data_IF_913089611572
#
_entry.id   IF_913089611572
#
_cell.length_a   1.000
_cell.length_b   1.000
_cell.length_c   1.000
_cell.angle_alpha   90.00
_cell.angle_beta   90.00
_cell.angle_gamma   90.00
#
_symmetry.space_group_name_H-M   'P 1'
#
loop_
_entity.id
_entity.type
_entity.pdbx_description
1 polymer ?
#
# COMPACT_ATOMS: atom_id res chain seq x y z
N UNK A 1 33.98 7.41 68.84
CA UNK A 1 33.90 8.71 68.29
C UNK A 1 33.12 8.97 66.78
N UNK A 2 32.22 9.76 67.05
CA UNK A 2 30.83 9.76 65.57
C UNK A 2 31.53 11.00 65.24
N UNK A 3 31.46 11.13 63.75
CA UNK A 3 31.62 12.14 63.08
C UNK A 3 30.41 12.31 62.52
N UNK A 4 29.58 13.53 62.73
CA UNK A 4 28.22 14.22 62.41
C UNK A 4 29.01 14.30 60.66
N UNK A 5 27.98 14.06 59.53
CA UNK A 5 27.40 14.95 57.79
C UNK A 5 26.07 14.60 58.17
N UNK A 6 26.28 16.65 57.82
CA UNK A 6 24.75 16.87 57.48
C UNK A 6 23.49 16.69 56.73
N UNK A 7 22.47 16.77 56.89
CA UNK A 7 21.31 16.57 56.12
C UNK A 7 21.11 17.94 55.73
N UNK A 8 20.78 18.70 54.11
CA UNK A 8 20.52 19.21 53.52
C UNK A 8 18.94 19.24 53.41
N UNK A 9 18.04 20.37 54.14
CA UNK A 9 16.96 20.43 53.98
C UNK A 9 16.44 21.03 52.53
N UNK A 10 15.41 20.17 51.99
CA UNK A 10 14.69 20.58 50.48
C UNK A 10 13.24 20.82 51.23
N UNK A 11 12.64 22.04 50.18
CA UNK A 11 11.48 22.58 50.72
C UNK A 11 10.52 21.62 49.74
N UNK A 12 9.36 21.86 51.53
CA UNK A 12 8.26 21.36 50.56
C UNK A 12 7.25 22.52 49.76
N UNK A 13 6.71 22.46 48.69
CA UNK A 13 5.04 23.12 48.19
C UNK A 13 4.38 23.26 48.29
N UNK A 14 3.69 24.57 49.19
CA UNK A 14 2.02 24.64 49.45
C UNK A 14 1.31 23.93 48.47
N UNK A 15 0.20 23.54 49.54
CA UNK A 15 -1.10 22.93 48.72
C UNK A 15 -2.01 24.11 47.65
N UNK A 16 -2.03 23.77 46.38
CA UNK A 16 -2.93 24.80 45.41
C UNK A 16 -4.10 24.59 46.12
N UNK A 17 -4.65 25.73 45.80
CA UNK A 17 -6.54 25.89 46.16
C UNK A 17 -7.51 25.40 45.12
N UNK A 18 -8.13 24.34 45.54
CA UNK A 18 -9.04 23.61 44.33
C UNK A 18 -10.20 24.43 44.42
N UNK A 19 -10.26 25.37 42.77
CA UNK A 19 -11.26 26.24 42.34
C UNK A 19 -12.31 25.17 41.64
N UNK A 20 -13.45 25.22 42.11
CA UNK A 20 -14.10 24.84 41.53
C UNK A 20 -15.06 24.97 40.29
N UNK A 21 -15.00 25.47 39.29
CA UNK A 21 -15.80 26.00 38.29
C UNK A 21 -16.77 25.09 37.66
N UNK A 22 -17.75 25.81 37.91
CA UNK A 22 -19.20 24.73 37.52
C UNK A 22 -19.32 25.39 36.41
N UNK A 23 -19.85 24.56 35.34
CA UNK A 23 -20.57 25.20 33.85
C UNK A 23 -21.42 25.57 33.53
N UNK A 24 -21.57 26.55 32.71
CA UNK A 24 -22.78 27.19 32.57
C UNK A 24 -23.88 26.43 31.68
N UNK A 25 -25.21 26.47 32.23
CA UNK A 25 -26.26 26.00 32.28
C UNK A 25 -26.79 26.56 30.52
N UNK A 26 -26.38 25.29 29.52
CA UNK A 26 -26.98 26.01 28.22
C UNK A 26 -28.95 25.71 28.16
N UNK A 27 -29.21 26.87 27.25
CA UNK A 27 -30.66 27.02 26.60
C UNK A 27 -31.22 26.28 26.09
N UNK A 28 -32.30 25.56 26.12
CA UNK A 28 -33.18 24.57 25.67
C UNK A 28 -33.18 24.98 24.04
N UNK A 29 -33.21 25.10 22.99
CA UNK A 29 -33.64 24.93 21.59
C UNK A 29 -34.91 24.52 21.66
N UNK A 30 -35.79 24.53 20.78
CA UNK A 30 -36.81 24.45 20.26
C UNK A 30 -36.79 22.89 19.14
N UNK A 31 -37.69 22.16 19.41
CA UNK A 31 -37.81 21.23 18.15
C UNK A 31 -38.67 21.33 16.97
N UNK A 32 -37.34 21.50 15.98
CA UNK A 32 -37.86 21.70 14.67
C UNK A 32 -38.01 20.16 13.85
N UNK A 33 -39.36 19.95 13.26
CA UNK A 33 -39.57 19.09 12.69
C UNK A 33 -39.05 18.78 11.38
N UNK A 34 -38.39 17.81 10.72
CA UNK A 34 -38.02 17.75 9.30
C UNK A 34 -38.92 18.19 8.45
N UNK A 35 -38.42 19.24 7.92
CA UNK A 35 -38.95 19.59 6.22
C UNK A 35 -38.07 18.23 5.28
N UNK A 36 -39.25 17.75 4.97
CA UNK A 36 -38.69 16.94 3.27
C UNK A 36 -37.99 17.76 2.60
N UNK A 37 -36.51 16.73 2.19
CA UNK A 37 -35.80 17.10 0.64
C UNK A 37 -36.11 17.51 -0.56
N UNK A 38 -35.84 18.46 -0.96
CA UNK A 38 -36.28 18.64 -2.66
C UNK A 38 -35.48 17.52 -3.64
N UNK A 39 -36.11 17.05 -4.37
CA UNK A 39 -35.37 15.89 -5.70
C UNK A 39 -34.21 16.85 -6.06
N UNK A 40 -33.34 15.95 -6.48
CA UNK A 40 -32.02 16.55 -7.16
C UNK A 40 -32.34 16.69 -8.60
N UNK A 41 -32.11 18.13 -9.50
CA UNK A 41 -32.50 18.26 -10.65
C UNK A 41 -31.40 17.38 -11.60
N UNK A 42 -31.49 17.34 -13.33
CA UNK A 42 -30.22 16.11 -13.69
C UNK A 42 -29.04 17.19 -14.25
N UNK A 43 -27.96 16.68 -14.07
CA UNK A 43 -26.52 17.01 -13.97
C UNK A 43 -26.44 17.43 -16.01
N UNK A 44 -26.29 18.03 -16.29
CA UNK A 44 -25.92 18.66 -18.14
C UNK A 44 -24.98 18.12 -18.20
N UNK A 45 -24.52 16.96 -19.05
CA UNK A 45 -23.49 16.53 -19.26
C UNK A 45 -22.60 17.63 -20.83
N UNK A 46 -21.76 18.85 -20.13
CA UNK A 46 -21.02 18.95 -21.42
C UNK A 46 -19.89 18.13 -21.78
N UNK A 47 -19.78 18.03 -22.91
CA UNK A 47 -18.91 16.93 -23.59
C UNK A 47 -17.87 17.79 -23.96
N UNK A 48 -17.00 17.64 -23.85
CA UNK A 48 -15.53 18.46 -24.40
C UNK A 48 -14.93 17.44 -25.27
N UNK A 49 -14.57 17.87 -26.88
CA UNK A 49 -14.39 16.90 -27.08
C UNK A 49 -12.49 17.14 -27.34
N UNK A 50 -11.81 16.19 -27.37
CA UNK A 50 -10.42 16.35 -27.61
C UNK A 50 -9.93 17.01 -29.04
N UNK A 51 -8.54 17.63 -29.52
CA UNK A 51 -8.63 18.13 -31.01
C UNK A 51 -7.99 16.77 -31.80
N UNK A 52 -8.36 16.83 -33.02
CA UNK A 52 -7.73 15.52 -33.74
C UNK A 52 -6.03 15.56 -33.96
N UNK A 53 -5.57 14.79 -33.74
CA UNK A 53 -3.88 14.41 -34.58
C UNK A 53 -4.34 14.06 -35.46
N UNK A 54 -3.14 14.59 -36.55
CA UNK A 54 -2.87 14.00 -38.03
C UNK A 54 -2.29 13.22 -37.85
N UNK A 55 -2.60 12.00 -39.04
CA UNK A 55 -1.92 11.04 -39.37
C UNK A 55 -1.27 10.53 -39.85
N UNK A 56 0.08 10.06 -39.11
CA UNK A 56 1.32 9.97 -40.20
C UNK A 56 0.71 8.05 -40.98
N UNK A 57 1.26 8.14 -41.87
CA UNK A 57 1.28 6.89 -42.49
C UNK A 57 2.20 5.89 -42.40
N UNK A 58 1.95 4.95 -41.62
CA UNK A 58 2.39 3.29 -40.83
C UNK A 58 2.68 2.39 -42.25
N UNK A 59 4.46 2.59 -42.52
CA UNK A 59 4.67 2.10 -43.06
C UNK A 59 5.60 0.88 -42.65
N UNK A 60 4.59 0.25 -42.83
CA UNK A 60 4.80 -1.72 -42.95
C UNK A 60 6.05 -2.43 -43.44
N UNK A 61 6.50 -2.53 -42.70
CA UNK A 61 7.58 -3.83 -43.42
C UNK A 61 7.58 -4.82 -44.42
N UNK A 62 7.84 -5.06 -45.19
CA UNK A 62 7.67 -5.90 -46.33
C UNK A 62 7.87 -7.35 -45.61
N UNK A 63 6.61 -8.35 -45.81
CA UNK A 63 7.22 -9.88 -45.33
C UNK A 63 8.32 -10.14 -46.32
N UNK A 64 9.37 -11.08 -45.85
CA UNK A 64 9.95 -11.73 -46.55
C UNK A 64 9.33 -12.55 -47.28
N UNK A 65 9.29 -13.72 -48.17
CA UNK A 65 9.01 -14.34 -48.59
C UNK A 65 9.57 -16.01 -47.90
N UNK A 66 8.60 -16.97 -47.85
CA UNK A 66 8.86 -18.64 -47.16
C UNK A 66 9.66 -18.90 -47.78
N UNK A 67 10.60 -19.87 -47.23
CA UNK A 67 10.84 -20.86 -48.27
C UNK A 67 10.30 -21.74 -48.12
N UNK A 68 10.22 -22.43 -49.26
CA UNK A 68 9.75 -23.84 -50.29
C UNK A 68 10.23 -24.92 -48.95
N UNK A 69 9.00 -26.06 -48.92
CA UNK A 69 9.29 -27.02 -47.92
C UNK A 69 10.12 -28.05 -49.11
N UNK A 70 10.94 -29.28 -48.37
CA UNK A 70 11.99 -30.44 -49.10
C UNK A 70 10.53 -31.12 -49.44
N UNK A 71 11.09 -31.62 -50.18
CA UNK A 71 10.62 -33.13 -50.81
C UNK A 71 10.24 -34.39 -50.35
N UNK A 72 9.25 -34.64 -49.29
CA UNK A 72 8.65 -35.64 -48.19
C UNK A 72 9.18 -37.08 -49.47
N UNK A 73 10.27 -37.92 -49.42
CA UNK A 73 10.38 -39.12 -50.52
C UNK A 73 9.86 -40.41 -49.03
N UNK A 74 8.59 -40.74 -49.63
CA UNK A 74 7.90 -41.87 -48.82
C UNK A 74 8.70 -43.09 -49.03
N UNK A 75 9.46 -43.98 -48.36
CA UNK A 75 9.64 -45.11 -48.58
C UNK A 75 9.14 -46.33 -47.96
N UNK A 76 7.93 -46.75 -49.31
CA UNK A 76 7.45 -48.17 -48.44
C UNK A 76 8.21 -48.74 -48.09
N UNK A 77 7.86 -49.73 -46.60
CA UNK A 77 8.50 -51.14 -46.14
C UNK A 77 7.77 -51.70 -47.03
N UNK A 78 8.76 -53.06 -47.16
CA UNK A 78 8.26 -54.59 -47.87
C UNK A 78 7.02 -54.85 -47.05
N UNK A 79 6.72 -55.97 -47.73
CA UNK A 79 5.55 -56.96 -47.54
C UNK A 79 6.08 -58.01 -46.59
N UNK A 80 5.51 -57.89 -45.49
CA UNK A 80 5.62 -59.61 -44.91
C UNK A 80 5.07 -60.76 -44.88
N UNK A 81 5.36 -61.83 -45.18
CA UNK A 81 4.09 -63.05 -45.39
C UNK A 81 3.27 -63.31 -44.33
N UNK A 82 1.83 -63.59 -44.49
CA UNK A 82 0.75 -63.86 -43.44
C UNK A 82 1.09 -65.38 -43.05
N UNK A 83 0.88 -65.18 -41.67
CA UNK A 83 1.17 -66.24 -40.52
C UNK A 83 -0.42 -66.72 -40.55
N UNK A 84 -0.82 -68.26 -40.27
CA UNK A 84 -2.24 -68.08 -40.37
C UNK A 84 -3.00 -68.17 -38.55
N UNK A 85 -3.59 -67.23 -38.54
CA UNK A 85 -4.23 -66.72 -36.92
C UNK A 85 -5.58 -68.78 -37.07
N UNK A 86 -5.20 -69.21 -36.09
CA UNK A 86 -5.33 -70.03 -35.49
C UNK A 86 -6.78 -69.15 -34.61
N UNK A 87 -7.57 -69.73 -34.75
CA UNK A 87 -8.77 -69.22 -33.74
C UNK A 87 -9.36 -70.22 -33.19
N UNK A 88 -9.66 -70.24 -32.17
CA UNK A 88 -10.29 -71.12 -31.44
C UNK A 88 -11.98 -71.47 -31.43
N UNK A 89 -12.88 -72.62 -32.11
CA UNK A 89 -13.53 -72.62 -32.20
C UNK A 89 -14.86 -72.30 -31.08
N UNK A 90 -15.46 -71.22 -31.93
CA UNK A 90 -16.73 -70.94 -31.38
C UNK A 90 -18.03 -72.04 -30.73
N UNK A 91 -18.08 -72.12 -29.77
CA UNK A 91 -19.65 -73.57 -29.00
C UNK A 91 -20.63 -72.94 -29.58
N UNK A 92 -21.40 -74.32 -30.27
CA UNK A 92 -23.08 -73.87 -30.83
C UNK A 92 -24.10 -73.34 -29.58
N UNK A 93 -24.89 -72.29 -30.30
CA UNK A 93 -25.93 -71.10 -29.57
C UNK A 93 -27.18 -72.29 -29.19
N UNK A 94 -27.93 -72.45 -28.38
CA UNK A 94 -28.85 -73.12 -28.61
C UNK A 94 -30.24 -71.97 -28.61
N UNK A 95 -31.19 -72.84 -29.27
CA UNK A 95 -32.16 -72.48 -29.96
C UNK A 95 -33.51 -71.41 -29.35
N UNK A 96 -33.68 -70.51 -30.71
CA UNK A 96 -34.30 -69.00 -30.14
C UNK A 96 -35.83 -69.64 -29.17
N UNK A 97 -35.35 -68.83 -27.69
CA UNK A 97 -37.09 -68.82 -27.10
C UNK A 97 -37.71 -67.40 -27.62
N UNK A 98 -38.76 -68.20 -28.15
CA UNK A 98 -40.07 -67.08 -28.78
C UNK A 98 -40.14 -66.06 -28.24
N UNK A 99 -40.38 -65.43 -29.49
CA UNK A 99 -40.01 -63.49 -29.97
C UNK A 99 -41.56 -63.05 -29.04
N UNK A 100 -42.10 -62.65 -27.95
CA UNK A 100 -43.29 -62.39 -27.87
C UNK A 100 -42.69 -60.82 -28.23
N UNK A 101 -43.51 -60.53 -28.91
CA UNK A 101 -43.49 -59.30 -29.88
C UNK A 101 -44.17 -57.58 -28.80
N UNK A 102 -43.54 -57.67 -27.73
CA UNK A 102 -43.96 -56.31 -26.83
C UNK A 102 -43.32 -54.99 -27.93
N UNK A 103 -44.83 -54.52 -27.82
CA UNK A 103 -44.60 -52.97 -28.77
C UNK A 103 -43.92 -52.09 -27.17
N UNK A 104 -42.99 -51.58 -27.90
CA UNK A 104 -41.97 -50.37 -27.04
C UNK A 104 -42.94 -49.59 -26.49
N UNK A 105 -43.41 -49.17 -25.04
CA UNK A 105 -43.57 -48.16 -24.63
C UNK A 105 -43.22 -46.91 -25.40
N UNK A 106 -44.32 -46.35 -25.53
CA UNK A 106 -43.85 -44.71 -26.12
C UNK A 106 -42.88 -43.70 -24.87
N UNK A 107 -42.06 -43.43 -25.11
CA UNK A 107 -40.90 -42.63 -24.85
C UNK A 107 -41.44 -41.18 -24.77
N UNK A 108 -41.34 -40.81 -23.55
CA UNK A 108 -41.90 -38.97 -23.35
C UNK A 108 -40.55 -38.36 -24.21
N UNK A 109 -41.36 -37.79 -25.74
CA UNK A 109 -40.06 -36.53 -25.77
C UNK A 109 -39.75 -35.91 -24.55
N UNK A 110 -38.56 -35.92 -23.98
CA UNK A 110 -37.92 -34.55 -22.74
C UNK A 110 -37.95 -33.44 -23.77
N UNK A 111 -38.67 -32.81 -23.91
CA UNK A 111 -38.07 -31.48 -24.72
C UNK A 111 -37.25 -30.81 -23.48
N UNK A 112 -35.79 -30.69 -23.50
CA UNK A 112 -34.99 -30.05 -22.91
C UNK A 112 -35.34 -28.56 -22.93
N UNK A 113 -35.36 -28.00 -22.04
CA UNK A 113 -35.81 -26.57 -22.19
C UNK A 113 -34.67 -26.02 -22.03
N UNK A 114 -33.96 -25.07 -23.20
CA UNK A 114 -32.66 -24.64 -22.93
C UNK A 114 -33.22 -23.56 -21.98
N UNK A 115 -32.05 -23.19 -21.19
CA UNK A 115 -32.41 -21.90 -20.15
C UNK A 115 -32.15 -20.45 -20.90
N UNK A 116 -33.36 -20.04 -20.89
CA UNK A 116 -33.64 -18.47 -20.79
C UNK A 116 -32.47 -17.88 -20.44
N UNK A 117 -31.50 -17.48 -20.90
CA UNK A 117 -30.65 -16.08 -20.79
C UNK A 117 -31.20 -14.80 -21.00
N UNK A 118 -32.03 -14.42 -19.59
CA UNK A 118 -32.57 -12.97 -19.61
C UNK A 118 -31.56 -12.03 -19.81
N UNK A 119 -31.85 -11.47 -21.09
CA UNK A 119 -31.02 -10.00 -21.69
C UNK A 119 -30.52 -9.06 -20.42
N UNK A 120 -28.90 -9.30 -20.25
CA UNK A 120 -28.64 -8.39 -19.47
C UNK A 120 -29.24 -6.83 -19.07
N UNK A 121 -30.26 -6.22 -19.61
CA UNK A 121 -30.73 -5.00 -19.19
C UNK A 121 -32.14 -5.36 -18.61
N UNK A 122 -32.60 -6.29 -18.04
CA UNK A 122 -33.40 -7.20 -17.20
C UNK A 122 -32.75 -7.68 -15.78
N UNK A 123 -31.44 -7.59 -16.00
CA UNK A 123 -30.63 -7.78 -14.76
C UNK A 123 -30.25 -6.95 -13.30
N UNK A 124 -30.79 -7.35 -12.27
CA UNK A 124 -30.56 -6.11 -11.15
C UNK A 124 -29.24 -5.69 -11.43
N UNK A 125 -28.90 -4.11 -11.70
CA UNK A 125 -27.78 -3.38 -12.05
C UNK A 125 -26.62 -4.21 -10.90
N UNK A 126 -27.46 -3.78 -9.74
CA UNK A 126 -26.68 -4.19 -8.36
C UNK A 126 -25.77 -5.27 -7.96
N UNK A 127 -26.60 -6.71 -8.45
CA UNK A 127 -26.51 -8.05 -8.30
C UNK A 127 -25.27 -7.93 -9.77
N UNK A 128 -25.15 -7.17 -10.53
CA UNK A 128 -24.23 -7.72 -12.16
C UNK A 128 -22.93 -7.00 -11.29
N UNK A 129 -22.71 -6.03 -10.97
CA UNK A 129 -22.23 -5.04 -10.35
C UNK A 129 -21.65 -5.94 -9.02
N UNK A 130 -21.79 -6.70 -8.73
CA UNK A 130 -21.45 -7.43 -6.85
C UNK A 130 -20.15 -8.22 -7.72
N UNK A 131 -21.22 -9.37 -8.88
CA UNK A 131 -20.75 -10.87 -9.08
C UNK A 131 -19.47 -10.39 -10.32
N UNK A 132 -19.82 -9.02 -10.83
CA UNK A 132 -18.38 -8.83 -11.39
C UNK A 132 -16.88 -8.48 -10.37
N UNK A 133 -17.90 -7.76 -9.57
CA UNK A 133 -16.57 -7.21 -8.34
C UNK A 133 -15.78 -8.23 -7.97
N UNK A 134 -16.71 -9.41 -7.74
CA UNK A 134 -16.51 -10.68 -7.13
C UNK A 134 -15.16 -11.71 -8.09
N UNK A 135 -15.68 -11.48 -9.26
CA UNK A 135 -14.55 -12.38 -10.77
C UNK A 135 -13.62 -11.48 -10.61
N UNK A 136 -13.38 -9.87 -10.32
CA UNK A 136 -12.54 -9.20 -10.31
C UNK A 136 -11.79 -9.13 -9.42
N UNK A 137 -11.86 -9.53 -8.10
CA UNK A 137 -11.08 -9.55 -6.66
C UNK A 137 -10.36 -11.53 -6.93
N UNK A 138 -11.39 -12.45 -7.78
CA UNK A 138 -10.35 -13.35 -7.46
C UNK A 138 -10.04 -13.51 -8.59
N UNK A 139 -10.13 -13.36 -9.59
CA UNK A 139 -9.22 -13.11 -10.51
C UNK A 139 -7.27 -12.29 -10.17
N UNK A 140 -7.94 -10.91 -9.30
CA UNK A 140 -6.57 -10.48 -8.86
C UNK A 140 -5.76 -11.24 -7.66
N UNK A 141 -6.66 -11.92 -6.96
CA UNK A 141 -6.02 -12.95 -6.01
C UNK A 141 -5.29 -14.02 -6.51
N UNK A 142 -5.78 -14.50 -8.12
CA UNK A 142 -5.23 -15.77 -8.57
C UNK A 142 -4.03 -15.08 -9.44
N UNK A 143 -4.29 -13.83 -9.54
CA UNK A 143 -2.66 -13.29 -10.27
C UNK A 143 -1.69 -12.87 -9.40
N UNK A 144 -2.25 -12.65 -8.43
CA UNK A 144 -1.26 -12.87 -7.39
C UNK A 144 -0.48 -13.59 -6.95
N UNK A 145 -1.27 -14.86 -6.55
CA UNK A 145 -1.18 -16.49 -6.41
C UNK A 145 -0.88 -17.06 -7.36
N UNK A 146 -0.24 -16.84 -8.83
CA UNK A 146 0.02 -17.14 -10.22
C UNK A 146 1.19 -18.30 -10.13
N UNK A 147 2.00 -17.93 -9.36
CA UNK A 147 3.20 -19.32 -8.74
C UNK A 147 2.46 -20.46 -7.90
N UNK A 148 1.24 -20.12 -7.14
CA UNK A 148 1.30 -21.21 -6.64
C UNK A 148 -0.10 -22.32 -6.86
N UNK A 149 -0.87 -21.62 -8.15
CA UNK A 149 -1.92 -22.16 -9.30
C UNK A 149 -1.32 -23.91 -9.74
N UNK A 150 -2.08 -24.50 -9.40
CA UNK A 150 -1.81 -26.45 -10.67
C UNK A 150 -1.29 -26.20 -11.49
N UNK A 151 -1.81 -25.39 -12.40
CA UNK A 151 -1.75 -25.20 -13.63
C UNK A 151 -0.68 -24.73 -14.43
N UNK A 152 0.16 -23.54 -13.52
CA UNK A 152 0.71 -22.75 -14.14
C UNK A 152 2.18 -22.87 -12.52
N UNK A 153 2.10 -22.86 -11.78
CA UNK A 153 3.00 -23.15 -10.66
C UNK A 153 3.84 -24.88 -10.60
N UNK A 154 3.51 -25.26 -11.27
CA UNK A 154 3.68 -26.72 -11.44
C UNK A 154 5.40 -26.75 -11.33
N UNK A 155 5.73 -28.43 -10.91
CA UNK A 155 6.99 -28.21 -10.44
C UNK A 155 7.05 -28.94 -8.97
N UNK A 156 7.95 -29.99 -8.33
CA UNK A 156 8.13 -30.86 -7.42
C UNK A 156 9.23 -30.16 -6.59
N UNK A 157 8.42 -30.41 -5.11
CA UNK A 157 9.20 -30.21 -4.41
C UNK A 157 10.90 -30.63 -3.59
N UNK A 158 11.75 -30.60 -2.50
CA UNK A 158 12.46 -31.16 -2.57
C UNK A 158 13.29 -30.36 -1.70
N UNK A 159 13.86 -31.29 -0.61
CA UNK A 159 14.84 -30.24 0.21
C UNK A 159 15.95 -30.49 0.51
N UNK A 160 16.68 -29.89 1.02
CA UNK A 160 18.63 -29.85 1.31
C UNK A 160 19.10 -29.27 2.57
N UNK A 161 18.96 -29.91 3.49
CA UNK A 161 19.80 -29.95 4.81
C UNK A 161 21.58 -29.17 4.70
N UNK A 162 21.54 -27.81 5.02
CA UNK A 162 22.45 -27.13 4.98
C UNK A 162 23.15 -26.79 6.59
N UNK A 163 24.60 -26.63 6.59
CA UNK A 163 24.98 -25.63 7.98
C UNK A 163 24.44 -24.77 8.62
N UNK A 164 24.45 -23.73 7.79
CA UNK A 164 23.74 -22.62 7.33
C UNK A 164 23.12 -21.83 5.96
N UNK A 165 21.95 -21.16 6.18
CA UNK A 165 21.65 -20.33 5.29
C UNK A 165 23.07 -19.54 4.31
N UNK A 166 23.72 -19.32 5.20
CA UNK A 166 24.29 -17.82 4.73
C UNK A 166 23.23 -16.43 4.37
N UNK A 167 23.18 -15.97 3.19
CA UNK A 167 21.91 -15.13 2.93
C UNK A 167 21.01 -15.18 2.29
N UNK A 168 20.55 -16.78 2.07
CA UNK A 168 19.86 -17.61 0.85
C UNK A 168 18.12 -17.36 1.71
N UNK A 169 17.50 -16.55 0.45
CA UNK A 169 16.13 -16.48 1.07
C UNK A 169 15.28 -17.04 -0.20
N UNK A 170 13.52 -17.46 0.27
CA UNK A 170 12.63 -17.55 -0.59
C UNK A 170 12.72 -16.58 -1.42
N UNK A 171 12.74 -17.73 -3.03
CA UNK A 171 12.41 -16.77 -4.37
C UNK A 171 13.91 -16.87 -5.02
N UNK A 172 14.87 -17.19 -4.14
CA UNK A 172 15.94 -16.85 -5.06
C UNK A 172 16.28 -18.52 -5.87
N UNK A 173 17.23 -18.44 -6.38
CA UNK A 173 17.19 -19.27 -8.25
C UNK A 173 17.44 -20.78 -7.63
N UNK A 174 17.27 -21.68 -8.30
CA UNK A 174 17.83 -23.06 -8.48
C UNK A 174 18.54 -23.49 -9.71
N UNK A 175 19.37 -23.63 -9.49
CA UNK A 175 19.91 -23.78 -10.75
C UNK A 175 20.94 -25.46 -11.04
N UNK A 176 21.43 -26.07 -12.11
CA UNK A 176 21.92 -27.31 -12.29
C UNK A 176 22.72 -26.66 -13.73
N UNK A 177 24.07 -27.31 -12.87
CA UNK A 177 24.84 -26.48 -14.48
C UNK A 177 24.86 -24.65 -14.53
N UNK A 178 24.33 -24.20 -14.06
CA UNK A 178 23.86 -22.99 -14.02
C UNK A 178 23.21 -22.31 -14.30
N UNK A 179 22.09 -23.16 -15.04
CA UNK A 179 20.86 -23.15 -15.88
C UNK A 179 19.59 -22.83 -14.92
N UNK A 180 18.65 -21.97 -14.54
CA UNK A 180 17.81 -21.83 -13.79
C UNK A 180 16.74 -23.02 -14.11
N UNK A 181 16.46 -23.78 -13.09
CA UNK A 181 15.52 -25.56 -12.96
C UNK A 181 14.58 -24.72 -11.98
N UNK A 182 14.65 -23.94 -11.23
CA UNK A 182 13.37 -23.78 -9.94
C UNK A 182 13.48 -22.38 -9.13
N UNK A 183 13.01 -22.39 -8.08
CA UNK A 183 13.18 -21.23 -6.83
C UNK A 183 12.92 -21.93 -5.45
N UNK A 184 13.79 -21.20 -4.72
CA UNK A 184 13.87 -21.57 -2.99
C UNK A 184 12.40 -21.04 -2.63
N UNK A 185 11.26 -21.97 -1.88
CA UNK A 185 10.68 -22.18 -1.43
C UNK A 185 10.34 -21.73 0.30
N UNK A 186 11.12 -21.85 0.60
CA UNK A 186 11.22 -22.01 2.03
C UNK A 186 13.06 -22.05 2.83
N UNK A 187 12.83 -21.31 3.92
CA UNK A 187 14.52 -21.41 4.44
C UNK A 187 14.31 -21.40 6.14
N UNK A 188 14.21 -22.88 6.67
CA UNK A 188 13.66 -23.12 7.98
C UNK A 188 14.99 -24.05 8.73
N UNK A 189 14.71 -23.82 9.97
CA UNK A 189 15.66 -24.24 10.84
C UNK A 189 14.73 -25.62 11.33
N UNK A 190 15.56 -26.87 11.01
CA UNK A 190 15.27 -28.15 11.30
C UNK A 190 16.37 -28.74 12.29
N UNK A 191 15.97 -28.34 13.85
CA UNK A 191 17.14 -28.87 14.48
C UNK A 191 17.90 -28.38 14.59
N UNK A 192 18.93 -28.90 14.16
CA UNK A 192 20.80 -28.48 14.40
C UNK A 192 21.52 -27.96 12.94
N UNK A 193 20.27 -27.98 11.99
CA UNK A 193 21.01 -27.57 10.61
C UNK A 193 19.47 -26.54 9.81
N UNK A 194 20.10 -26.25 8.75
CA UNK A 194 18.82 -25.51 8.14
C UNK A 194 18.38 -26.46 6.66
N UNK A 195 16.86 -26.11 6.83
CA UNK A 195 16.40 -26.88 6.03
C UNK A 195 16.30 -25.84 4.86
N UNK A 196 16.57 -26.28 3.76
CA UNK A 196 16.52 -25.48 2.31
C UNK A 196 14.86 -25.99 1.99
N UNK A 197 14.06 -25.45 1.68
CA UNK A 197 12.55 -25.56 0.57
C UNK A 197 12.69 -25.48 -0.50
N UNK A 198 12.67 -25.91 -1.88
CA UNK A 198 12.89 -25.45 -3.10
C UNK A 198 12.17 -26.61 -3.89
N UNK A 199 11.47 -25.96 -5.03
CA UNK A 199 10.73 -26.28 -5.82
C UNK A 199 11.55 -26.56 -7.12
N UNK A 200 11.30 -27.54 -7.94
CA UNK A 200 12.06 -27.80 -8.99
C UNK A 200 10.96 -27.79 -10.45
N UNK A 201 11.39 -26.48 -11.60
CA UNK A 201 10.44 -26.82 -12.66
C UNK A 201 10.39 -27.65 -13.83
N UNK A 202 9.72 -28.48 -14.47
CA UNK A 202 10.24 -29.90 -15.28
C UNK A 202 10.74 -31.18 -14.99
N UNK A 203 11.83 -31.60 -16.00
CA UNK A 203 12.18 -32.77 -15.48
C UNK A 203 13.72 -32.70 -15.99
N UNK A 204 14.19 -32.05 -15.42
CA UNK A 204 15.93 -31.94 -15.23
C UNK A 204 16.31 -33.19 -15.02
N UNK A 205 16.97 -34.36 -15.09
CA UNK A 205 18.05 -35.68 -14.55
C UNK A 205 18.66 -35.25 -13.79
N UNK A 206 18.58 -35.32 -12.28
CA UNK A 206 19.25 -35.34 -11.34
C UNK A 206 19.08 -36.44 -10.25
N UNK A 207 20.42 -37.28 -10.46
CA UNK A 207 19.79 -38.43 -9.41
C UNK A 207 20.18 -38.27 -8.24
N UNK A 208 19.75 -39.71 -7.29
CA UNK A 208 19.41 -40.03 -5.78
C UNK A 208 20.89 -39.55 -5.25
N UNK A 209 22.07 -39.23 -5.84
CA UNK A 209 23.26 -39.01 -4.83
C UNK A 209 23.87 -37.59 -5.13
N UNK A 210 22.28 -36.82 -5.79
CA UNK A 210 22.62 -35.09 -5.90
C UNK A 210 23.16 -34.30 -4.93
N UNK A 211 24.32 -33.42 -4.87
CA UNK A 211 24.62 -32.50 -3.70
C UNK A 211 24.26 -31.33 -4.06
N UNK A 212 24.26 -30.45 -3.39
CA UNK A 212 23.96 -29.20 -3.05
C UNK A 212 24.82 -28.24 -2.87
N UNK A 213 24.81 -26.83 -2.94
CA UNK A 213 25.69 -25.65 -2.78
C UNK A 213 25.01 -24.56 -2.92
N UNK A 214 25.05 -23.49 -1.60
CA UNK A 214 25.10 -22.29 -1.94
C UNK A 214 25.80 -21.71 -2.34
N UNK A 215 26.01 -20.64 -3.54
CA UNK A 215 26.92 -20.17 -4.35
C UNK A 215 26.03 -18.27 -4.16
N UNK A 216 26.86 -17.74 -4.14
CA UNK A 216 26.90 -15.84 -4.91
C UNK A 216 26.69 -16.08 -6.18
N UNK A 217 25.54 -15.06 -6.63
CA UNK A 217 24.75 -14.87 -7.34
C UNK A 217 25.92 -13.59 -8.41
N UNK A 218 25.45 -12.35 -7.24
CA UNK A 218 25.76 -10.88 -7.42
C UNK A 218 27.05 -10.72 -6.18
N UNK A 219 27.62 -9.53 -6.98
CA UNK A 219 28.39 -8.56 -5.88
C UNK A 219 28.07 -8.69 -4.66
N UNK A 220 26.48 -8.01 -4.56
CA UNK A 220 26.06 -7.57 -4.13
C UNK A 220 25.72 -8.45 -2.60
N UNK A 221 25.97 -9.61 -2.89
CA UNK A 221 25.31 -10.90 -2.06
C UNK A 221 23.95 -11.25 -2.56
N UNK A 222 23.61 -11.09 -3.24
CA UNK A 222 22.26 -12.46 -3.59
C UNK A 222 22.88 -13.67 -4.10
N UNK A 223 22.31 -14.86 -3.30
CA UNK A 223 23.08 -16.38 -3.24
C UNK A 223 21.17 -17.13 -4.83
N UNK A 224 22.12 -17.79 -4.45
CA UNK A 224 21.36 -19.00 -5.45
C UNK A 224 21.53 -20.47 -5.02
N UNK A 225 20.77 -21.42 -5.52
CA UNK A 225 21.03 -22.91 -4.98
C UNK A 225 21.19 -23.69 -5.92
N UNK A 226 22.97 -24.03 -6.10
CA UNK A 226 23.13 -25.05 -6.87
C UNK A 226 23.29 -26.15 -6.39
N UNK A 227 22.61 -27.44 -7.51
CA UNK A 227 22.32 -28.69 -7.64
C UNK A 227 23.83 -29.32 -8.51
N UNK A 228 24.08 -30.05 -8.05
CA UNK A 228 25.15 -31.16 -8.73
C UNK A 228 24.47 -32.59 -9.10
N UNK A 229 24.45 -33.04 -10.08
CA UNK A 229 23.64 -34.10 -10.64
C UNK A 229 24.55 -34.97 -10.30
N UNK A 230 24.35 -36.27 -9.43
CA UNK A 230 24.87 -37.43 -9.38
C UNK A 230 23.81 -38.65 -8.85
N UNK A 231 24.71 -40.22 -9.64
CA UNK A 231 24.26 -41.11 -9.24
C UNK A 231 23.11 -41.65 -10.21
N UNK A 232 22.27 -42.40 -9.77
CA UNK A 232 21.25 -43.17 -11.00
C UNK A 232 19.97 -43.13 -10.61
N UNK A 233 19.27 -42.69 -11.68
CA UNK A 233 17.56 -42.13 -12.01
C UNK A 233 17.60 -41.06 -11.25
N UNK A 234 15.98 -40.80 -11.08
CA UNK A 234 15.57 -39.23 -10.49
C UNK A 234 15.40 -39.18 -8.93
N UNK A 235 15.69 -38.37 -8.40
CA UNK A 235 15.43 -37.92 -6.93
C UNK A 235 14.03 -37.90 -6.81
N UNK A 236 13.42 -38.77 -5.84
CA UNK A 236 12.36 -38.95 -5.67
C UNK A 236 11.68 -37.31 -4.88
N UNK A 237 10.29 -36.48 -5.40
CA UNK A 237 9.84 -35.55 -4.63
C UNK A 237 9.48 -35.96 -3.22
N UNK A 238 9.78 -34.51 -2.55
CA UNK A 238 10.10 -34.51 -1.27
C UNK A 238 11.26 -35.22 -0.04
N UNK A 239 12.22 -35.80 -1.16
CA UNK A 239 13.58 -36.43 -0.52
C UNK A 239 14.59 -34.97 -0.27
N UNK A 240 15.02 -35.48 1.09
CA UNK A 240 16.20 -34.26 1.42
C UNK A 240 17.71 -34.78 0.90
N UNK A 241 18.17 -33.71 0.31
CA UNK A 241 19.49 -34.06 0.13
C UNK A 241 20.54 -33.63 1.97
N UNK A 242 21.19 -34.96 2.51
CA UNK A 242 21.70 -34.48 3.54
C UNK A 242 23.01 -33.98 3.48
N UNK A 243 23.11 -33.79 4.68
CA UNK A 243 24.11 -32.37 5.40
C UNK A 243 25.55 -32.71 4.62
N UNK A 244 26.04 -34.16 4.24
CA UNK A 244 27.20 -34.84 4.10
C UNK A 244 27.29 -34.29 2.70
N UNK A 245 26.30 -33.86 2.13
CA UNK A 245 26.07 -33.65 0.57
C UNK A 245 25.93 -32.25 0.22
N UNK A 246 25.92 -31.65 1.02
CA UNK A 246 26.01 -29.71 1.36
C UNK A 246 26.66 -28.91 1.71
N UNK A 247 27.05 -28.24 0.50
CA UNK A 247 28.10 -26.99 1.15
C UNK A 247 27.66 -26.01 1.21
N UNK A 248 27.47 -25.03 2.50
CA UNK A 248 26.91 -24.10 2.67
C UNK A 248 27.61 -22.93 2.03
N UNK A 249 27.45 -21.42 2.21
CA UNK A 249 28.05 -20.83 1.43
C UNK A 249 29.07 -19.87 2.12
N UNK A 250 30.70 -19.87 1.74
CA UNK A 250 31.64 -19.09 2.04
C UNK A 250 31.13 -17.86 2.14
N UNK A 251 31.33 -17.33 3.47
CA UNK A 251 31.51 -15.89 3.69
C UNK A 251 32.46 -15.23 3.58
N UNK A 252 32.97 -14.61 2.80
CA UNK A 252 33.95 -13.68 2.55
C UNK A 252 34.83 -12.93 3.87
N UNK A 253 33.88 -12.65 4.32
CA UNK A 253 34.27 -11.95 5.55
C UNK A 253 34.75 -12.78 6.97
N UNK A 254 34.28 -14.71 6.62
CA UNK A 254 34.40 -15.37 7.53
C UNK A 254 35.94 -15.95 6.66
N UNK A 255 35.86 -15.81 5.27
CA UNK A 255 37.52 -16.30 5.27
C UNK A 255 38.67 -15.32 5.42
N UNK A 256 38.66 -13.92 5.46
CA UNK A 256 39.09 -13.28 5.82
C UNK A 256 39.72 -13.57 7.56
N UNK A 257 38.44 -13.58 8.38
CA UNK A 257 38.53 -13.89 9.98
C UNK A 257 39.76 -15.25 9.84
N UNK A 258 39.28 -16.20 8.80
CA UNK A 258 40.09 -17.71 9.10
C UNK A 258 41.54 -17.63 8.20
N UNK A 259 41.75 -16.72 7.10
CA UNK A 259 42.99 -16.66 7.12
C UNK A 259 44.07 -15.86 8.00
N UNK A 260 43.41 -14.49 8.78
CA UNK A 260 44.30 -14.08 9.67
C UNK A 260 44.22 -15.21 10.78
N UNK A 261 43.23 -15.66 11.78
CA UNK A 261 43.57 -16.93 12.69
C UNK A 261 44.21 -17.87 11.92
N UNK A 262 44.21 -18.24 10.81
CA UNK A 262 45.12 -19.23 10.67
C UNK A 262 46.94 -19.12 10.62
N UNK A 263 46.86 -17.71 10.35
CA UNK A 263 48.16 -17.27 9.51
C UNK A 263 48.79 -16.85 11.02
N UNK A 264 47.75 -16.54 11.89
CA UNK A 264 48.58 -15.97 13.17
C UNK A 264 49.01 -17.18 14.31
N UNK A 265 48.08 -18.19 13.93
CA UNK A 265 48.60 -19.88 14.60
C UNK A 265 49.67 -20.55 14.02
N UNK A 266 50.53 -19.62 13.21
CA UNK A 266 51.73 -19.91 11.90
C UNK A 266 52.94 -19.76 12.41
N UNK A 267 53.81 -19.81 13.21
CA UNK A 267 55.25 -19.76 13.28
C UNK A 267 55.86 -19.48 12.26
N UNK A 268 56.07 -18.77 11.55
CA UNK A 268 56.66 -18.44 10.47
C UNK A 268 58.72 -18.43 11.30
N UNK A 269 58.77 -18.14 12.23
CA UNK A 269 60.33 -18.02 12.88
C UNK A 269 60.70 -19.29 12.93
N UNK A 270 59.36 -20.75 13.59
CA UNK A 270 60.25 -21.90 13.85
C UNK A 270 59.79 -22.77 12.92
N UNK A 271 59.33 -22.23 11.59
CA UNK A 271 59.25 -22.60 10.44
C UNK A 271 60.16 -22.42 9.76
N UNK A 272 60.70 -21.22 9.77
CA UNK A 272 62.37 -21.40 9.25
C UNK A 272 63.32 -21.73 9.78
N UNK A 273 63.06 -21.97 11.35
CA UNK A 273 64.38 -22.45 11.77
C UNK A 273 64.28 -24.51 11.79
N UNK A 274 63.14 -24.85 11.10
CA UNK A 274 63.10 -26.38 11.05
C UNK A 274 63.99 -26.33 9.31
N UNK A 275 63.25 -25.52 8.43
CA UNK A 275 64.20 -25.42 6.78
C UNK A 275 65.48 -25.60 7.02
N UNK A 276 66.11 -24.48 7.98
CA UNK A 276 67.21 -24.52 7.85
C UNK A 276 68.10 -25.86 8.77
N UNK A 277 67.25 -26.10 9.74
CA UNK A 277 68.16 -27.33 10.51
C UNK A 277 67.85 -28.36 8.66
N UNK A 278 66.96 -28.75 8.19
CA UNK A 278 66.96 -29.68 6.79
C UNK A 278 67.87 -29.30 5.96
N UNK A 279 67.94 -28.01 5.58
CA UNK A 279 69.44 -27.30 4.95
C UNK A 279 70.26 -28.09 5.34
N UNK A 280 70.94 -27.62 6.52
CA UNK A 280 72.08 -28.03 7.26
C UNK A 280 72.04 -29.48 7.21
N UNK A 281 71.40 -30.37 7.47
CA UNK A 281 71.07 -31.71 7.14
C UNK A 281 71.37 -32.19 6.14
N UNK A 282 70.81 -31.92 5.22
CA UNK A 282 71.31 -32.02 4.03
C UNK A 282 72.44 -31.50 2.74
N UNK A 283 73.40 -31.19 3.81
CA UNK A 283 74.63 -29.79 3.11
C UNK A 283 75.50 -31.24 2.17
N UNK A 284 75.81 -32.43 2.70
CA UNK A 284 76.29 -33.35 2.11
C UNK A 284 75.96 -34.29 0.73
N UNK A 285 74.42 -33.50 0.33
CA UNK A 285 73.86 -34.09 -0.75
C UNK A 285 73.83 -33.98 -2.03
N UNK A 286 73.76 -34.83 -2.62
CA UNK A 286 73.77 -34.35 -4.46
C UNK A 286 73.43 -32.82 -4.53
N UNK A 287 73.96 -32.10 -5.84
CA UNK A 287 74.06 -30.83 -5.74
C UNK A 287 72.14 -30.60 -6.15
N UNK A 288 71.51 -31.08 -6.95
CA UNK A 288 70.22 -30.60 -7.17
C UNK A 288 69.63 -30.52 -6.18
N UNK A 289 69.74 -31.51 -5.06
CA UNK A 289 69.22 -31.64 -3.82
C UNK A 289 69.10 -30.45 -2.81
N UNK A 290 70.52 -30.16 -2.76
CA UNK A 290 70.99 -29.06 -1.85
C UNK A 290 70.90 -27.65 -2.57
N UNK A 291 70.71 -27.56 -3.86
CA UNK A 291 70.25 -26.52 -4.63
C UNK A 291 68.39 -26.37 -4.27
N UNK A 292 67.95 -27.40 -4.02
CA UNK A 292 66.27 -26.96 -4.05
C UNK A 292 66.05 -26.66 -2.71
N UNK A 293 66.88 -27.98 -1.39
CA UNK A 293 66.64 -27.27 0.25
C UNK A 293 67.01 -26.01 0.63
N UNK A 294 67.86 -25.21 -0.05
CA UNK A 294 68.75 -23.43 -0.22
C UNK A 294 67.90 -23.13 -0.54
N UNK A 295 67.08 -23.45 -1.68
CA UNK A 295 65.96 -22.46 -2.55
C UNK A 295 64.51 -22.57 -1.48
N UNK A 296 63.93 -23.30 -1.29
CA UNK A 296 63.10 -23.77 0.24
C UNK A 296 63.54 -22.86 1.54
N UNK A 297 64.66 -23.06 1.86
CA UNK A 297 65.07 -22.37 3.17
C UNK A 297 65.22 -20.85 2.98
N UNK A 298 65.38 -20.29 1.58
CA UNK A 298 65.28 -18.54 0.82
C UNK A 298 64.50 -17.89 1.16
N UNK A 299 63.22 -18.94 0.72
CA UNK A 299 61.64 -18.34 0.54
C UNK A 299 61.11 -18.54 2.09
N UNK A 300 61.76 -19.61 2.41
CA UNK A 300 60.92 -19.31 3.78
C UNK A 300 62.04 -18.17 4.55
N UNK A 301 63.07 -17.73 4.58
CA UNK A 301 63.70 -17.09 5.28
C UNK A 301 62.58 -15.06 4.72
N UNK A 302 62.51 -15.26 3.44
CA UNK A 302 61.68 -13.99 3.07
C UNK A 302 60.74 -14.16 3.46
N UNK A 303 59.43 -15.14 3.77
CA UNK A 303 58.58 -15.04 4.14
C UNK A 303 58.41 -14.28 5.58
N UNK A 304 59.26 -15.14 6.55
CA UNK A 304 59.78 -14.92 7.79
C UNK A 304 59.82 -13.21 7.94
N UNK A 305 60.89 -12.64 7.06
CA UNK A 305 61.37 -10.88 6.94
C UNK A 305 60.18 -10.46 6.77
N UNK A 306 59.04 -11.09 5.92
CA UNK A 306 57.64 -10.04 5.78
C UNK A 306 56.93 -10.38 6.53
N UNK A 307 56.91 -11.21 7.46
CA UNK A 307 55.49 -11.40 8.61
C UNK A 307 54.92 -10.18 9.14
N UNK A 308 56.40 -9.37 9.61
CA UNK A 308 55.79 -8.49 10.64
C UNK A 308 54.97 -7.56 9.72
N UNK A 309 55.22 -6.82 8.21
CA UNK A 309 54.37 -6.52 7.08
C UNK A 309 53.23 -7.18 6.99
N UNK A 310 53.03 -8.29 6.83
CA UNK A 310 51.87 -8.81 6.64
C UNK A 310 51.03 -8.77 7.45
N UNK A 311 51.47 -9.57 9.14
CA UNK A 311 50.43 -9.06 10.16
C UNK A 311 50.32 -7.50 10.42
N UNK A 312 50.92 -6.47 10.19
CA UNK A 312 50.70 -5.01 9.96
C UNK A 312 49.72 -4.39 8.90
N UNK A 313 49.72 -5.03 7.97
CA UNK A 313 48.42 -4.88 6.82
C UNK A 313 47.37 -5.54 7.40
N UNK A 314 46.98 -6.48 8.27
CA UNK A 314 46.12 -7.79 8.55
C UNK A 314 45.83 -6.56 9.70
N UNK A 315 46.55 -6.11 10.48
CA UNK A 315 45.72 -5.43 11.02
C UNK A 315 45.25 -3.80 11.01
N UNK A 316 45.90 -3.10 10.23
CA UNK A 316 45.18 -2.28 9.71
C UNK A 316 43.60 -2.61 8.81
N UNK A 317 43.84 -3.76 8.36
CA UNK A 317 42.51 -3.74 7.33
C UNK A 317 40.91 -4.33 8.38
N UNK A 318 41.51 -5.12 9.63
CA UNK A 318 41.07 -5.61 10.63
C UNK A 318 40.63 -3.87 11.90
N UNK A 319 41.18 -3.08 11.80
CA UNK A 319 41.18 -1.43 12.00
C UNK A 319 40.21 -1.15 11.42
N UNK A 320 40.20 -0.70 10.10
CA UNK A 320 39.10 -0.59 8.73
C UNK A 320 37.58 -1.07 8.98
N UNK A 321 37.77 -2.06 9.43
CA UNK A 321 36.53 -3.39 9.26
C UNK A 321 36.18 -3.26 10.82
N UNK A 322 36.57 -2.74 11.95
CA UNK A 322 36.28 -2.11 13.14
C UNK A 322 35.75 -0.58 13.06
N UNK A 323 36.19 -0.08 12.59
CA UNK A 323 35.52 1.32 12.23
C UNK A 323 34.60 1.19 11.63
N UNK A 324 34.09 0.50 10.68
CA UNK A 324 32.93 0.55 9.93
C UNK A 324 32.01 -0.42 10.23
N UNK A 325 32.32 -1.32 11.10
CA UNK A 325 31.54 -1.29 12.36
C UNK A 325 30.93 -1.10 13.03
N UNK A 326 31.85 -0.04 13.68
CA UNK A 326 31.41 1.42 14.62
C UNK A 326 30.40 1.84 14.28
N UNK A 327 30.47 2.45 12.87
CA UNK A 327 29.58 3.55 12.31
C UNK A 327 28.23 2.78 11.80
N UNK A 328 28.14 1.57 11.92
CA UNK A 328 26.86 0.60 11.18
C UNK A 328 25.53 1.04 12.66
N UNK A 329 26.36 1.46 13.82
CA UNK A 329 24.75 1.83 14.67
C UNK A 329 24.73 2.96 14.61
N UNK A 330 25.57 4.23 14.04
CA UNK A 330 25.59 5.72 13.81
C UNK A 330 24.46 5.70 12.39
N UNK A 331 24.67 4.22 11.73
CA UNK A 331 23.89 4.61 10.40
C UNK A 331 22.53 3.81 10.72
N UNK A 332 22.31 3.31 11.86
CA UNK A 332 20.44 2.43 11.83
C UNK A 332 20.45 4.06 13.55
N UNK A 333 21.06 4.27 14.00
CA UNK A 333 20.68 5.90 14.18
C UNK A 333 20.23 6.97 13.52
N UNK A 334 20.91 7.18 12.29
CA UNK A 334 20.08 8.11 11.49
C UNK A 334 19.22 7.53 10.77
N UNK A 335 18.94 6.42 10.88
CA UNK A 335 17.87 5.50 9.81
C UNK A 335 16.58 6.04 11.00
N UNK A 336 16.84 6.01 12.19
CA UNK A 336 15.12 5.87 13.07
C UNK A 336 14.88 7.50 13.23
N UNK A 337 16.05 8.46 12.93
CA UNK A 337 16.12 9.65 12.72
C UNK A 337 15.57 9.91 12.16
N UNK A 338 15.47 9.07 10.83
CA UNK A 338 14.96 9.81 9.77
C UNK A 338 13.49 9.40 9.54
N UNK A 339 13.26 8.52 10.49
CA UNK A 339 11.98 8.10 10.80
C UNK A 339 10.94 8.90 11.19
N UNK A 340 11.41 9.56 12.58
CA UNK A 340 10.92 10.53 13.48
C UNK A 340 10.83 11.88 12.42
N UNK A 341 11.40 12.32 12.05
CA UNK A 341 11.14 13.36 10.89
C UNK A 341 10.60 13.36 9.94
N UNK A 342 10.06 12.08 9.43
CA UNK A 342 9.01 11.57 8.39
C UNK A 342 7.52 12.10 9.35
N UNK A 343 7.83 11.48 10.61
CA UNK A 343 6.21 11.60 11.14
C UNK A 343 5.91 13.04 11.56
N UNK A 344 7.43 13.64 11.73
CA UNK A 344 7.24 15.18 12.23
C UNK A 344 6.73 16.34 11.14
N UNK A 345 7.42 15.19 10.04
CA UNK A 345 7.03 16.13 8.53
C UNK A 345 5.10 15.68 8.16
N UNK A 346 4.20 14.47 8.46
CA UNK A 346 3.18 13.89 8.19
C UNK A 346 2.40 14.68 9.01
N UNK A 347 2.78 14.99 10.21
CA UNK A 347 2.10 15.45 11.36
C UNK A 347 1.82 17.01 10.77
N UNK A 348 3.04 17.87 10.23
CA UNK A 348 2.57 19.25 9.94
C UNK A 348 2.28 19.04 8.88
N UNK A 349 2.29 18.45 7.83
CA UNK A 349 1.09 18.17 6.58
C UNK A 349 -0.45 18.02 7.04
N UNK A 350 -0.69 17.31 7.75
CA UNK A 350 -1.83 17.30 8.70
C UNK A 350 -2.73 18.66 8.96
N UNK A 351 -1.62 19.15 9.97
CA UNK A 351 -1.79 20.29 10.33
C UNK A 351 -2.23 21.60 9.44
N UNK A 352 -1.28 21.25 8.43
CA UNK A 352 -1.36 22.76 7.46
C UNK A 352 -2.69 21.97 6.64
N UNK A 353 -3.07 21.19 6.39
CA UNK A 353 -4.47 20.86 5.67
C UNK A 353 -5.56 21.08 6.49
N UNK A 354 -5.48 20.97 7.61
CA UNK A 354 -6.87 21.26 8.63
C UNK A 354 -6.46 22.69 8.55
N UNK A 355 -6.00 23.33 8.81
CA UNK A 355 -5.85 24.93 8.69
C UNK A 355 -6.35 25.37 7.38
N UNK A 356 -5.61 25.08 6.30
CA UNK A 356 -6.55 25.81 4.86
C UNK A 356 -7.79 25.35 4.85
N UNK A 357 -7.92 24.28 5.37
CA UNK A 357 -9.60 23.58 5.31
C UNK A 357 -10.58 24.42 6.45
N UNK A 358 -10.53 24.95 7.31
CA UNK A 358 -10.49 25.68 8.59
C UNK A 358 -10.36 26.75 8.05
N UNK A 359 -9.68 28.04 7.15
CA UNK A 359 -9.89 29.39 6.91
C UNK A 359 -10.56 28.51 5.57
N UNK A 360 -10.32 27.98 4.37
CA UNK A 360 -11.96 28.11 3.82
C UNK A 360 -13.13 28.18 3.82
N UNK A 361 -13.75 27.33 5.26
CA UNK A 361 -14.48 27.17 6.19
C UNK A 361 -15.22 28.17 6.91
N UNK A 362 -14.14 29.34 7.13
CA UNK A 362 -14.57 30.49 7.47
C UNK A 362 -14.86 31.86 6.71
N UNK A 363 -14.05 31.25 5.44
CA UNK A 363 -14.28 32.48 4.35
C UNK A 363 -15.66 32.29 4.03
N UNK A 364 -16.16 30.77 3.69
CA UNK A 364 -17.77 30.35 3.48
C UNK A 364 -18.47 31.22 4.32
N UNK A 365 -18.55 30.95 5.49
CA UNK A 365 -19.31 31.34 7.01
C UNK A 365 -19.04 32.98 6.88
N UNK A 366 -18.19 33.49 6.29
CA UNK A 366 -18.28 35.19 6.62
C UNK A 366 -18.37 35.35 5.17
N UNK A 367 -18.70 34.91 3.89
CA UNK A 367 -19.25 35.44 2.97
C UNK A 367 -20.99 34.83 3.13
N UNK A 368 -21.29 34.17 3.75
CA UNK A 368 -22.36 33.76 3.95
C UNK A 368 -23.19 34.59 4.76
N UNK A 369 -22.53 35.11 6.02
CA UNK A 369 -23.32 35.94 6.83
C UNK A 369 -22.93 37.64 5.86
N UNK A 370 -22.25 37.82 5.12
CA UNK A 370 -22.30 39.08 4.09
C UNK A 370 -23.21 39.45 3.49
N UNK A 371 -23.83 37.94 2.99
CA UNK A 371 -24.78 37.97 1.47
C UNK A 371 -26.23 38.07 2.91
N UNK A 372 -26.21 37.47 3.83
CA UNK A 372 -27.21 37.29 4.57
C UNK A 372 -27.35 39.11 5.08
N UNK A 373 -26.63 39.64 5.74
CA UNK A 373 -26.54 40.91 6.48
C UNK A 373 -27.18 41.76 4.87
N UNK A 374 -26.13 41.77 3.64
CA UNK A 374 -26.97 42.39 2.55
C UNK A 374 -28.56 42.25 1.88
N UNK A 375 -28.77 40.46 2.16
CA UNK A 375 -29.92 40.75 2.39
C UNK A 375 -30.96 41.16 3.19
N UNK A 376 -30.62 41.49 4.60
CA UNK A 376 -32.12 41.81 5.90
C UNK A 376 -31.24 43.51 5.55
N UNK A 377 -30.39 44.18 5.68
CA UNK A 377 -29.84 45.54 5.90
C UNK A 377 -30.31 46.17 4.19
N UNK A 378 -30.64 45.56 3.39
CA UNK A 378 -30.70 46.55 1.85
C UNK A 378 -32.27 46.58 2.04
N UNK A 379 -32.80 46.21 2.15
CA UNK A 379 -34.47 46.40 2.48
C UNK A 379 -34.91 47.17 3.74
N UNK A 380 -33.89 46.95 4.54
CA UNK A 380 -34.08 48.01 5.92
C UNK A 380 -33.70 49.15 5.56
N UNK A 381 -32.58 49.52 4.81
CA UNK A 381 -32.42 50.59 4.63
C UNK A 381 -33.28 51.26 3.28
N UNK A 382 -33.67 50.22 2.78
CA UNK A 382 -34.93 51.20 1.57
C UNK A 382 -36.02 51.22 2.44
N UNK A 383 -36.78 50.48 2.96
CA UNK A 383 -37.89 51.20 4.18
C UNK A 383 -37.59 52.24 4.84
N UNK A 384 -36.19 52.57 5.51
CA UNK A 384 -35.98 53.84 6.20
C UNK A 384 -35.48 55.02 4.91
N UNK A 385 -35.32 54.49 3.77
CA UNK A 385 -35.34 55.96 3.00
C UNK A 385 -36.77 55.96 2.65
N UNK A 386 -37.81 55.27 2.48
CA UNK A 386 -39.29 55.43 2.18
C UNK A 386 -39.29 55.98 3.25
N UNK A 387 -39.84 55.56 4.51
CA UNK A 387 -39.94 56.51 5.45
C UNK A 387 -39.54 58.37 5.68
N UNK A 388 -37.91 58.34 5.71
CA UNK A 388 -37.45 59.46 5.53
C UNK A 388 -38.00 60.16 4.35
N UNK A 389 -38.41 59.80 3.09
CA UNK A 389 -39.19 60.30 1.66
C UNK A 389 -40.53 60.54 2.41
N UNK A 390 -41.22 59.93 3.32
CA UNK A 390 -42.94 59.74 3.62
C UNK A 390 -42.82 61.08 4.18
N UNK A 391 -41.33 61.53 5.53
CA UNK A 391 -41.55 62.25 6.33
C UNK A 391 -41.18 63.60 5.68
N UNK A 392 -40.35 64.08 4.88
CA UNK A 392 -39.81 65.07 3.82
C UNK A 392 -40.97 65.56 3.04
N UNK A 393 -41.83 64.68 2.71
CA UNK A 393 -42.95 65.07 1.55
C UNK A 393 -43.99 65.72 2.54
N UNK A 394 -44.71 65.62 4.17
CA UNK A 394 -44.95 65.60 4.80
C UNK A 394 -44.49 67.08 5.74
N UNK A 395 -43.00 67.35 5.45
CA UNK A 395 -43.10 68.41 6.38
C UNK A 395 -43.30 69.15 6.68
N UNK A 396 -44.00 69.72 5.62
CA UNK A 396 -45.00 71.50 5.39
C UNK A 396 -46.27 70.94 6.52
N UNK A 397 -46.92 69.51 5.86
CA UNK A 397 -48.00 69.50 6.99
C UNK A 397 -47.76 69.21 8.75
N UNK A 398 -46.54 68.54 9.22
CA UNK A 398 -45.80 68.21 10.36
C UNK A 398 -45.45 69.61 11.19
N UNK A 399 -44.80 70.31 10.49
CA UNK A 399 -44.38 71.87 10.54
C UNK A 399 -46.10 72.48 11.03
N UNK A 400 -47.05 72.53 9.99
CA UNK A 400 -48.27 73.19 10.83
C UNK A 400 -49.08 72.91 11.38
N UNK A 401 -48.88 71.18 12.05
CA UNK A 401 -49.53 70.69 12.96
C UNK A 401 -48.97 71.15 14.31
N UNK A 402 -47.29 71.05 14.08
CA UNK A 402 -46.82 71.85 15.77
C UNK A 402 -46.96 72.98 15.30
N UNK A 403 -46.99 74.01 14.92
CA UNK A 403 -47.23 75.23 15.49
C UNK A 403 -48.51 75.27 15.23
N UNK A 404 -49.75 74.52 14.87
CA UNK A 404 -51.24 74.53 15.33
C UNK A 404 -51.32 73.94 16.92
N UNK A 405 -50.41 72.93 17.27
CA UNK A 405 -50.30 72.56 18.38
C UNK A 405 -49.91 73.55 19.64
N UNK A 406 -49.59 74.51 19.20
CA UNK A 406 -49.15 75.45 20.87
C UNK A 406 -50.33 75.94 20.97
N UNK A 407 -50.97 76.68 19.60
CA UNK A 407 -52.28 77.46 19.24
C UNK A 407 -53.62 76.09 20.31
N UNK A 408 -53.13 74.93 20.02
CA UNK A 408 -54.91 74.36 20.90
C UNK A 408 -54.24 73.97 22.19
N UNK A 409 -52.89 73.19 22.58
CA UNK A 409 -52.61 73.59 23.51
C UNK A 409 -53.28 74.57 24.41
N UNK A 410 -52.86 75.42 24.05
CA UNK A 410 -53.06 76.98 24.84
C UNK A 410 -54.82 77.22 24.68
N UNK A 411 -55.23 77.01 23.81
CA UNK A 411 -57.29 77.42 24.03
C UNK A 411 -57.64 75.95 25.08
N UNK A 412 -57.06 74.98 24.84
CA UNK A 412 -57.34 73.75 25.50
C UNK A 412 -57.28 74.09 27.13
N UNK A 413 -55.92 74.05 27.30
CA UNK A 413 -55.68 74.68 28.59
C UNK A 413 -56.08 75.92 29.41
N UNK A 414 -56.89 76.76 28.39
CA UNK A 414 -57.71 77.98 28.73
C UNK A 414 -59.18 77.92 29.38
N UNK A 415 -59.41 76.79 28.07
CA UNK A 415 -60.54 76.16 28.35
C UNK A 415 -61.04 75.03 29.78
N UNK A 416 -59.99 75.17 30.38
CA UNK A 416 -59.51 73.97 31.31
C UNK A 416 -58.94 74.78 32.16
N UNK A 417 -58.65 76.13 32.46
CA UNK A 417 -58.15 77.03 33.72
C UNK A 417 -58.81 77.82 33.68
N UNK A 418 -59.79 77.68 34.17
CA UNK A 418 -60.75 78.47 34.89
C UNK A 418 -61.30 77.96 36.36
N UNK A 419 -60.92 76.36 36.26
CA UNK A 419 -61.24 75.68 37.51
C UNK A 419 -61.94 74.19 37.05
N UNK A 420 -62.60 73.53 37.89
CA UNK A 420 -62.85 72.37 37.64
C UNK A 420 -64.43 71.95 36.66
N UNK A 421 -64.73 73.37 36.16
CA UNK A 421 -65.93 73.29 35.14
C UNK A 421 -65.71 73.92 33.92
N UNK A 422 -66.36 73.66 33.15
CA UNK A 422 -65.73 74.50 31.76
C UNK A 422 -66.96 75.20 31.55
N UNK A 423 -66.38 76.33 30.88
CA UNK A 423 -67.19 77.63 30.35
C UNK A 423 -68.16 77.34 29.00
N UNK A 424 -69.40 76.46 28.34
CA UNK A 424 -69.45 76.32 27.31
C UNK A 424 -70.55 77.67 26.79
N UNK A 425 -70.47 78.81 25.82
CA UNK A 425 -71.29 79.46 25.03
C UNK A 425 -71.70 79.07 24.34
N UNK A 426 -73.31 78.84 24.08
CA UNK A 426 -74.22 78.75 22.62
C UNK A 426 -74.38 79.48 21.97
N UNK A 427 -74.37 80.16 21.34
CA UNK A 427 -75.12 81.86 20.27
C UNK A 427 -75.87 81.21 19.39
N UNK A 428 -76.95 81.94 19.58
CA UNK A 428 -78.40 81.22 19.33
C UNK A 428 -79.56 80.18 19.45
N UNK A 429 -78.90 79.85 20.83
CA UNK A 429 -79.87 79.35 21.26
C UNK A 429 -81.33 79.15 21.99
N UNK A 430 -82.09 80.76 21.64
CA UNK A 430 -83.56 81.13 21.50
C UNK A 430 -83.30 81.93 19.93
N UNK A 431 -84.14 81.48 19.50
CA UNK A 431 -84.81 82.04 17.95
C UNK A 431 -85.78 83.15 18.62
N UNK A 432 -85.49 84.68 18.77
CA UNK A 432 -85.93 85.44 18.77
C UNK A 432 -87.20 85.50 17.91
N UNK A 433 -88.35 85.79 18.16
CA UNK A 433 -89.73 85.48 17.56
C UNK A 433 -89.48 86.97 16.57
N UNK A 434 -89.34 86.77 14.91
CA UNK A 434 -89.62 87.71 14.00
C UNK A 434 -91.22 87.83 13.92
N UNK A 435 -91.09 89.24 14.17
CA UNK A 435 -92.92 89.98 14.44
C UNK A 435 -93.08 90.46 12.57
N UNK A 436 -93.67 90.19 12.14
CA UNK A 436 -93.92 90.93 10.74
C UNK A 436 -94.75 92.26 10.82
N UNK A 437 -93.83 93.01 10.22
CA UNK A 437 -94.38 94.66 10.45
C UNK A 437 -95.37 94.36 8.96
N UNK A 438 -96.61 95.12 9.03
CA UNK A 438 -97.74 95.49 8.23
C UNK A 438 -97.99 96.55 8.12
N UNK A 439 -98.29 97.10 7.07
CA UNK A 439 -97.88 98.50 6.61
C UNK A 439 -98.94 99.45 6.99
N UNK A 440 -98.80 100.86 7.15
CA UNK A 440 -99.51 101.51 7.50
C UNK A 440 -98.90 103.28 7.51
N UNK A 441 -99.43 103.83 6.26
CA UNK A 441 -99.53 105.31 5.79
C UNK A 441 -99.15 106.31 7.21
N UNK A 442 -98.57 107.50 6.56
CA UNK A 442 -98.62 108.74 6.53
C UNK A 442 -97.78 109.58 6.21
#
# INVERSE_FOLDING_TARGET
MSMRIRRRNIRRPEPLVKVRVLPPKLPKLPRLLPKRKPRPEPLVKVRVLPPKLPKLPRLLPKRKPRPEPLVKVRVLPPKLPKLPRLLPKRKPRPEPLVKVRVLPPKLPRIRLKRPRLKPFRERNPVVVGAVGLTVLALLTFAAFNADSLPLIGGGDTYSAAFSEAGGLKPGDEVRIAGVKVGKVEGVDLDGDHVKVTFKVKGHPAFGTDTGASIRVKTILGAKYLALYPKGPGQLKPGREIPLRRTVSAYDVVQAFSDLTTTTEEVDTDRLAKALDTISVTFQDSPEEVRASVKGLSRISRTVAARDKALRGLLDHANGVTKVLAGHTKDFSALVKDGDALFKEIDERRAAIHKLLKSSALLGIELSGLVDDNSKEIGPALKNLDTFVTMLERNQASLDRSVRLLAPYVRLFTNTLGNGRWFDSYIQNLVAAPVTPRTGGTR
#
